data_IF_545248115623
#
_entry.id   IF_545248115623
#
_cell.length_a   1.000
_cell.length_b   1.000
_cell.length_c   1.000
_cell.angle_alpha   90.00
_cell.angle_beta   90.00
_cell.angle_gamma   90.00
#
_symmetry.space_group_name_H-M   'P 1'
#
loop_
_entity.id
_entity.type
_entity.pdbx_description
1 polymer ?
#
# COMPACT_ATOMS: atom_id res chain seq x y z
N UNK A 1 -6.47 21.16 5.03
CA UNK A 1 -6.06 20.37 5.87
C UNK A 1 -5.19 19.51 4.89
N UNK A 2 -4.10 19.13 6.08
CA UNK A 2 -3.08 17.82 4.95
C UNK A 2 -2.31 16.66 5.80
N UNK A 3 -2.42 15.99 5.09
CA UNK A 3 -1.71 14.21 6.02
C UNK A 3 -0.37 14.98 6.16
N UNK A 4 0.04 14.36 7.89
CA UNK A 4 1.37 14.66 7.96
C UNK A 4 2.27 13.86 7.24
N UNK A 5 2.33 12.63 6.83
CA UNK A 5 3.09 11.64 6.18
C UNK A 5 2.94 11.85 4.73
N UNK A 6 2.05 12.62 4.11
CA UNK A 6 1.65 12.95 2.71
C UNK A 6 1.43 14.51 2.47
N UNK A 7 2.36 14.91 2.40
CA UNK A 7 2.40 16.46 2.43
C UNK A 7 1.56 17.16 1.12
N UNK A 8 1.44 16.39 0.15
CA UNK A 8 0.92 16.42 -1.24
C UNK A 8 -0.35 16.64 -1.06
N UNK A 9 -0.86 15.61 -0.35
CA UNK A 9 -2.31 15.21 -0.02
C UNK A 9 -3.27 16.58 0.96
N UNK A 10 -4.15 17.36 0.21
CA UNK A 10 -4.37 18.38 1.03
C UNK A 10 -6.03 18.15 0.17
N UNK A 11 -7.18 18.57 1.36
CA UNK A 11 -8.53 19.35 0.78
C UNK A 11 -8.70 20.01 1.58
N UNK A 12 -9.69 20.96 0.66
CA UNK A 12 -10.48 22.38 1.25
C UNK A 12 -11.64 22.25 1.48
N UNK A 13 -11.98 21.17 1.43
CA UNK A 13 -13.68 20.69 1.87
C UNK A 13 -13.31 20.00 3.66
N UNK A 14 -13.98 20.36 4.60
CA UNK A 14 -13.96 19.76 5.66
C UNK A 14 -15.67 19.01 5.91
N UNK A 15 -16.30 19.15 4.96
CA UNK A 15 -17.16 18.45 5.26
C UNK A 15 -16.99 17.14 4.14
N UNK A 16 -16.84 16.08 5.28
CA UNK A 16 -16.70 14.37 4.35
C UNK A 16 -15.18 14.52 4.00
N UNK A 17 -14.06 14.59 5.18
CA UNK A 17 -12.78 15.27 5.16
C UNK A 17 -12.59 13.79 5.12
N UNK A 18 -12.99 12.58 6.00
CA UNK A 18 -12.20 10.94 6.01
C UNK A 18 -12.56 10.63 4.71
N UNK A 19 -13.22 10.73 4.08
CA UNK A 19 -13.94 10.35 2.56
C UNK A 19 -13.01 10.82 1.39
N UNK A 20 -12.89 11.86 1.35
CA UNK A 20 -12.18 13.20 0.60
C UNK A 20 -10.43 12.52 0.62
N UNK A 21 -10.14 12.66 1.84
CA UNK A 21 -8.78 12.22 2.31
C UNK A 21 -8.49 10.89 1.35
N UNK A 22 -9.57 10.02 2.18
CA UNK A 22 -9.27 8.52 2.12
C UNK A 22 -9.06 8.43 0.33
N UNK A 23 -9.70 8.48 -0.02
CA UNK A 23 -9.98 8.79 -1.95
C UNK A 23 -8.43 9.62 -2.30
N UNK A 24 -8.22 10.31 -1.82
CA UNK A 24 -6.81 10.97 -2.04
C UNK A 24 -5.97 10.10 -1.70
N UNK A 25 -5.55 9.41 -0.67
CA UNK A 25 -4.67 8.44 -0.16
C UNK A 25 -4.52 7.34 -1.30
N UNK A 26 -5.90 6.55 -1.39
CA UNK A 26 -5.70 5.44 -2.30
C UNK A 26 -5.28 5.62 -3.50
N UNK A 27 -5.79 6.72 -4.16
CA UNK A 27 -5.16 7.12 -5.41
C UNK A 27 -4.06 7.37 -5.69
N UNK A 28 -3.02 8.41 -4.74
CA UNK A 28 -1.95 8.54 -4.63
C UNK A 28 -0.98 7.18 -4.27
N UNK A 29 -1.53 6.29 -3.34
CA UNK A 29 -0.76 4.79 -3.21
C UNK A 29 -0.41 4.39 -4.22
N UNK A 30 -1.91 3.94 -5.04
CA UNK A 30 -1.77 3.29 -6.30
C UNK A 30 -1.00 4.00 -7.48
N UNK A 31 -0.66 5.17 -7.70
CA UNK A 31 -0.22 5.51 -8.54
C UNK A 31 1.63 5.39 -8.33
N UNK A 32 2.38 5.69 -6.60
CA UNK A 32 3.40 5.27 -6.48
C UNK A 32 3.40 3.58 -6.75
N UNK A 33 2.65 2.72 -6.53
CA UNK A 33 2.58 1.38 -6.88
C UNK A 33 2.95 1.20 -8.10
N UNK A 34 2.32 1.63 -9.40
CA UNK A 34 2.23 1.84 -10.59
C UNK A 34 3.72 2.47 -11.10
N UNK A 35 4.30 3.42 -10.25
CA UNK A 35 6.04 3.70 -10.84
C UNK A 35 6.93 3.14 -9.97
N UNK A 36 6.68 1.70 -9.59
CA UNK A 36 7.45 1.01 -8.47
C UNK A 36 8.03 2.17 -7.63
N UNK A 37 7.20 2.66 -6.99
CA UNK A 37 8.19 3.91 -6.13
C UNK A 37 7.57 3.74 -4.68
N UNK A 38 8.81 3.81 -3.33
CA UNK A 38 8.23 3.47 -1.94
C UNK A 38 7.24 3.75 -1.66
N UNK A 39 5.94 2.85 -1.06
CA UNK A 39 5.27 4.24 -0.57
C UNK A 39 5.44 4.42 1.38
N UNK A 40 5.67 5.65 1.32
CA UNK A 40 6.05 6.03 2.29
C UNK A 40 5.03 5.47 4.20
N UNK A 41 5.49 5.22 4.68
CA UNK A 41 4.33 4.13 5.94
C UNK A 41 4.41 5.30 6.84
N UNK A 42 3.33 5.10 7.74
CA UNK A 42 2.83 6.29 8.92
C UNK A 42 4.18 6.09 9.80
N UNK A 43 4.73 7.38 10.34
CA UNK A 43 5.66 7.08 11.26
C UNK A 43 5.24 7.38 12.45
N UNK A 44 3.78 7.63 13.28
CA UNK A 44 3.65 8.43 13.99
C UNK A 44 1.46 7.73 14.17
N UNK A 45 0.90 7.74 15.26
CA UNK A 45 -0.03 8.10 15.09
C UNK A 45 -0.88 9.44 15.65
N UNK A 46 -1.05 10.97 15.11
CA UNK A 46 -1.14 11.73 15.12
C UNK A 46 -2.56 11.73 16.74
N UNK A 47 -1.92 12.39 17.75
CA UNK A 47 -2.73 12.56 18.90
C UNK A 47 -4.49 13.39 18.58
N UNK A 48 -4.85 14.15 17.97
CA UNK A 48 -5.69 15.04 17.36
C UNK A 48 -5.53 14.99 15.83
N UNK A 49 -5.24 14.41 15.20
CA UNK A 49 -5.61 13.98 13.58
C UNK A 49 -6.78 12.90 13.28
N UNK A 50 -6.99 13.65 12.06
CA UNK A 50 -7.88 12.37 11.37
C UNK A 50 -7.10 11.50 10.94
N UNK A 51 -7.41 10.16 11.58
CA UNK A 51 -7.00 9.06 10.90
C UNK A 51 -7.47 8.11 9.74
N UNK A 52 -7.00 8.07 8.64
CA UNK A 52 -7.31 7.20 7.58
C UNK A 52 -7.12 6.20 6.93
N UNK A 53 -7.81 5.03 7.66
CA UNK A 53 -7.41 3.61 7.64
C UNK A 53 -7.57 3.20 6.12
N UNK A 54 -6.37 2.01 5.87
CA UNK A 54 -6.75 1.53 4.83
C UNK A 54 -6.88 0.06 5.46
N UNK A 55 -7.80 -0.23 4.45
CA UNK A 55 -8.25 -2.37 4.55
C UNK A 55 -6.85 -2.95 5.18
N UNK A 56 -7.38 -3.63 5.79
CA UNK A 56 -6.30 -5.03 5.61
C UNK A 56 -5.72 -5.38 4.67
N UNK A 57 -6.41 -5.71 3.27
CA UNK A 57 -5.83 -6.13 2.09
C UNK A 57 -4.99 -4.74 1.06
N UNK A 58 -5.32 -3.58 1.38
CA UNK A 58 -4.42 -2.84 0.68
C UNK A 58 -3.40 -1.91 1.45
N UNK A 59 -3.35 -2.96 3.25
CA UNK A 59 -2.14 -2.26 3.82
C UNK A 59 -0.86 -3.20 3.59
N UNK A 60 -1.59 -4.74 3.36
CA UNK A 60 -0.83 -5.74 3.07
C UNK A 60 0.10 -5.68 1.75
N UNK A 61 -1.04 -5.17 0.76
CA UNK A 61 -0.03 -4.84 -0.37
C UNK A 61 1.01 -3.74 -0.43
N UNK A 62 0.39 -2.62 0.43
CA UNK A 62 1.27 -1.56 0.62
C UNK A 62 2.75 -1.96 1.18
N UNK A 63 2.97 -3.37 2.59
CA UNK A 63 3.62 -3.63 2.63
C UNK A 63 4.91 -4.57 1.32
N UNK A 64 4.07 -4.95 1.06
CA UNK A 64 4.48 -6.35 0.34
C UNK A 64 5.53 -5.61 -1.35
N UNK A 65 4.44 -4.44 -1.20
CA UNK A 65 5.40 -3.57 -2.78
C UNK A 65 6.19 -3.01 -2.38
N UNK A 66 6.32 -2.38 -1.18
CA UNK A 66 7.73 -1.47 -0.49
C UNK A 66 8.76 -2.93 0.04
N UNK A 67 8.64 -4.05 0.33
CA UNK A 67 9.68 -5.36 0.38
C UNK A 67 10.11 -5.65 -0.75
N UNK A 68 9.33 -5.68 -2.46
CA UNK A 68 9.87 -5.84 -3.74
C UNK A 68 10.90 -5.05 -4.20
N UNK A 69 10.35 -3.68 -4.20
CA UNK A 69 11.02 -2.18 -4.41
C UNK A 69 12.13 -2.32 -3.56
N UNK A 70 12.23 -2.31 -2.39
CA UNK A 70 13.73 -2.46 -1.45
C UNK A 70 14.31 -3.38 -1.90
N UNK A 71 14.38 -5.08 -2.65
CA UNK A 71 14.56 -5.71 -3.51
C UNK A 71 15.27 -5.31 -4.91
N UNK A 72 14.89 -4.40 -5.41
CA UNK A 72 15.60 -3.74 -6.56
C UNK A 72 14.74 -4.93 -7.51
N UNK A 73 13.25 -5.46 -7.00
CA UNK A 73 12.76 -6.21 -8.10
C UNK A 73 11.36 -5.57 -8.81
N UNK A 74 11.16 -5.81 -10.23
CA UNK A 74 9.95 -5.00 -10.54
C UNK A 74 8.69 -5.50 -10.25
N UNK A 75 7.72 -5.44 -10.81
CA UNK A 75 6.18 -6.29 -10.73
C UNK A 75 6.08 -6.88 -11.95
N UNK A 76 6.62 -6.25 -13.06
CA UNK A 76 6.87 -7.25 -14.32
C UNK A 76 7.42 -8.60 -13.97
N UNK A 77 8.81 -8.40 -13.30
CA UNK A 77 9.96 -9.54 -12.85
C UNK A 77 8.70 -10.96 -11.98
N UNK A 78 8.48 -9.91 -10.79
CA UNK A 78 7.88 -10.59 -9.87
C UNK A 78 6.52 -11.39 -10.38
N UNK A 79 5.59 -11.01 -11.49
CA UNK A 79 4.58 -11.51 -12.30
C UNK A 79 4.66 -12.60 -12.89
N UNK A 80 6.22 -12.33 -13.75
CA UNK A 80 6.94 -13.43 -14.45
C UNK A 80 7.38 -14.62 -13.52
N UNK A 81 7.78 -14.51 -12.26
CA UNK A 81 8.64 -15.52 -11.50
C UNK A 81 7.59 -15.88 -10.79
N UNK A 82 5.86 -15.50 -10.85
CA UNK A 82 4.88 -16.30 -10.02
C UNK A 82 3.73 -17.10 -10.80
N UNK A 83 4.51 -16.72 -12.35
CA UNK A 83 3.03 -16.94 -13.38
C UNK A 83 1.92 -16.20 -12.98
N UNK A 84 1.72 -14.87 -12.72
CA UNK A 84 0.46 -14.51 -12.23
C UNK A 84 0.03 -12.76 -12.79
N UNK A 85 -1.00 -12.36 -13.34
CA UNK A 85 -1.25 -10.75 -14.08
C UNK A 85 0.00 -9.50 -12.81
N UNK A 86 0.51 -8.87 -13.67
CA UNK A 86 0.69 -7.85 -12.81
C UNK A 86 0.51 -6.76 -12.14
N UNK A 87 -0.91 -6.31 -12.22
CA UNK A 87 -1.96 -6.06 -11.52
C UNK A 87 -1.94 -6.48 -10.17
N UNK A 88 -1.45 -7.52 -9.97
CA UNK A 88 -2.01 -8.33 -8.68
C UNK A 88 -1.32 -7.26 -7.39
N UNK A 89 -0.31 -6.90 -7.34
CA UNK A 89 -0.47 -5.54 -6.31
C UNK A 89 -1.10 -4.32 -6.58
N UNK A 90 -1.98 -3.91 -7.62
CA UNK A 90 -2.88 -2.65 -7.59
C UNK A 90 -3.91 -2.79 -6.49
N UNK A 91 -3.81 -1.86 -6.02
CA UNK A 91 -4.36 -1.74 -4.76
C UNK A 91 -6.05 -2.05 -4.48
N UNK A 92 -6.32 -1.85 -6.15
CA UNK A 92 -8.40 -2.10 -5.98
C UNK A 92 -8.19 -3.52 -6.44
N UNK A 93 -7.10 -4.35 -7.11
CA UNK A 93 -7.01 -5.72 -7.50
C UNK A 93 -7.46 -6.66 -6.19
N UNK A 94 -8.86 -7.54 -5.95
CA UNK A 94 -8.71 -8.60 -5.44
C UNK A 94 -7.47 -9.17 -5.19
N UNK A 95 -7.05 -9.99 -3.51
CA UNK A 95 -5.78 -10.25 -3.97
C UNK A 95 -5.89 -11.17 -2.52
N UNK A 96 -5.86 -12.95 -2.37
CA UNK A 96 -5.66 -13.51 -1.11
C UNK A 96 -4.01 -13.50 -0.64
N UNK A 97 -4.34 -13.60 0.76
CA UNK A 97 -3.26 -13.40 1.62
C UNK A 97 -2.10 -14.79 1.33
N UNK A 98 -2.08 -15.62 0.26
CA UNK A 98 -1.59 -16.97 0.03
C UNK A 98 -0.56 -16.37 -1.26
N UNK A 99 -1.32 -15.92 -1.76
CA UNK A 99 -0.74 -15.02 -3.19
C UNK A 99 0.26 -13.79 -2.51
N UNK A 100 0.13 -13.14 -1.72
CA UNK A 100 0.72 -12.27 -1.09
C UNK A 100 2.06 -12.52 -0.18
N UNK A 101 1.76 -13.68 0.49
CA UNK A 101 2.46 -14.43 0.95
C UNK A 101 3.90 -15.15 -0.24
N UNK A 102 3.29 -15.54 -0.98
CA UNK A 102 3.93 -16.33 -2.20
C UNK A 102 4.69 -14.97 -3.38
N UNK A 103 4.10 -13.63 -2.81
CA UNK A 103 4.92 -12.82 -3.67
C UNK A 103 6.08 -12.39 -2.80
N UNK A 104 6.30 -12.15 -1.11
CA UNK A 104 7.32 -11.82 -0.36
C UNK A 104 8.31 -12.63 0.01
N UNK A 105 7.84 -14.06 -0.68
CA UNK A 105 8.84 -15.11 -0.42
C UNK A 105 9.75 -15.37 -1.67
N UNK A 106 9.32 -14.17 -3.15
CA UNK A 106 10.65 -14.44 -3.80
C UNK A 106 11.19 -13.61 -3.44
N UNK A 107 11.07 -12.79 -2.47
CA UNK A 107 12.32 -11.90 -2.30
C UNK A 107 12.70 -12.26 -0.98
N UNK A 108 12.73 -13.44 -0.31
CA UNK A 108 13.47 -13.86 0.82
C UNK A 108 12.60 -13.55 1.92
N UNK A 109 11.54 -12.94 1.84
CA UNK A 109 10.86 -12.45 3.15
C UNK A 109 9.76 -13.84 3.46
N UNK A 110 9.23 -13.28 4.89
CA UNK A 110 7.82 -13.95 4.96
C UNK A 110 7.12 -12.98 5.51
N UNK A 111 5.52 -13.20 5.66
CA UNK A 111 4.37 -12.86 6.15
C UNK A 111 4.47 -13.31 7.28
N UNK A 112 3.97 -12.61 8.55
CA UNK A 112 4.27 -13.82 9.74
C UNK A 112 2.55 -12.58 10.29
N UNK A 113 1.43 -13.50 10.74
CA UNK A 113 0.69 -12.94 11.53
C UNK A 113 0.59 -13.05 12.81
N UNK A 114 0.64 -12.22 13.88
CA UNK A 114 0.02 -12.60 15.40
C UNK A 114 -1.39 -12.79 16.12
N UNK A 115 -1.80 -14.01 15.57
CA UNK A 115 -2.96 -13.64 16.22
C UNK A 115 -3.36 -13.54 18.05
N UNK A 116 -3.67 -12.63 18.35
CA UNK A 116 -3.94 -12.06 19.82
C UNK A 116 -5.49 -12.33 20.11
#
# INVERSE_FOLDING_TARGET
>A
MHLTDWPEISTSNANHLEKSLGSALRSEIQRKLQAGAPVPLPRTKPSNGVNIHLSTGESLKVLVHNEIVKSRMTHEALAKSLSIPAQALDLEHPVDVDLLSSMVAVVGKRLVAYIS
#
